data_IF_382767807563
#
_entry.id   IF_382767807563
#
_cell.length_a   1.000
_cell.length_b   1.000
_cell.length_c   1.000
_cell.angle_alpha   90.00
_cell.angle_beta   90.00
_cell.angle_gamma   90.00
#
_symmetry.space_group_name_H-M   'P 1'
#
loop_
_entity.id
_entity.type
_entity.pdbx_description
1 polymer ?
#
# COMPACT_ATOMS: atom_id res chain seq x y z
N UNK A 1 -28.45 0.04 -3.51
CA UNK A 1 -28.83 1.59 -3.97
C UNK A 1 -28.75 1.88 -2.57
N UNK A 2 -27.46 2.82 -2.69
CA UNK A 2 -27.88 4.38 -1.66
C UNK A 2 -27.47 4.44 -0.35
N UNK A 3 -27.19 5.24 0.67
CA UNK A 3 -26.39 6.14 0.23
C UNK A 3 -25.29 6.31 1.23
N UNK A 4 -24.22 7.06 1.20
CA UNK A 4 -23.70 7.86 1.90
C UNK A 4 -23.96 7.96 3.56
N UNK A 5 -23.38 8.23 4.71
CA UNK A 5 -23.18 9.21 5.77
C UNK A 5 -21.86 9.87 6.22
N UNK A 6 -21.87 10.99 6.14
CA UNK A 6 -20.80 12.04 6.75
C UNK A 6 -21.04 12.01 8.53
N UNK A 7 -20.42 11.80 8.84
CA UNK A 7 -20.85 12.84 10.70
C UNK A 7 -19.35 12.56 10.56
N UNK A 8 -18.32 14.19 11.78
CA UNK A 8 -19.68 15.11 12.22
C UNK A 8 -18.57 16.19 12.85
N UNK A 9 -18.14 17.42 12.27
CA UNK A 9 -18.05 18.59 13.19
C UNK A 9 -17.85 18.47 14.25
N UNK A 10 -16.77 19.25 14.98
CA UNK A 10 -17.54 19.65 16.10
C UNK A 10 -16.21 21.50 16.22
N UNK A 11 -17.23 22.16 16.33
CA UNK A 11 -16.30 23.60 16.52
C UNK A 11 -16.92 23.70 17.96
N UNK A 12 -15.40 24.77 18.33
CA UNK A 12 -15.67 25.51 19.21
C UNK A 12 -15.14 26.67 19.43
N UNK A 13 -16.00 28.14 19.17
CA UNK A 13 -15.85 29.20 19.04
C UNK A 13 -15.57 29.87 20.83
N UNK A 14 -14.48 30.51 20.30
CA UNK A 14 -13.97 31.73 21.93
C UNK A 14 -13.62 32.88 20.97
N UNK A 15 -15.08 34.00 21.01
CA UNK A 15 -14.78 34.95 21.23
C UNK A 15 -14.18 35.67 22.23
N UNK A 16 -13.62 36.72 21.76
CA UNK A 16 -12.81 37.70 22.45
C UNK A 16 -11.70 38.79 22.12
N UNK A 17 -12.49 40.00 21.93
CA UNK A 17 -12.05 41.16 22.65
C UNK A 17 -11.18 42.37 21.26
N UNK A 18 -11.67 42.76 20.78
CA UNK A 18 -10.45 43.71 19.42
C UNK A 18 -9.48 45.30 20.88
N UNK A 19 -8.37 44.94 20.69
CA UNK A 19 -7.85 45.98 21.36
C UNK A 19 -6.65 46.51 20.01
N UNK A 20 -6.92 47.94 19.42
CA UNK A 20 -5.97 48.19 18.42
C UNK A 20 -4.61 49.11 19.40
N UNK A 21 -3.72 48.67 18.45
CA UNK A 21 -2.45 49.03 18.72
C UNK A 21 -1.99 49.32 17.56
N UNK A 22 -1.06 51.05 16.60
CA UNK A 22 -0.46 50.93 15.93
C UNK A 22 1.46 50.56 16.33
N UNK A 23 1.65 49.87 15.03
CA UNK A 23 2.76 50.83 14.57
C UNK A 23 4.02 49.59 15.24
N UNK A 24 4.52 48.74 14.64
CA UNK A 24 5.98 48.28 14.23
C UNK A 24 5.73 47.51 12.90
N UNK A 25 5.76 47.98 11.93
CA UNK A 25 6.31 47.15 10.49
C UNK A 25 7.28 45.95 11.01
N UNK A 26 6.91 44.70 12.13
CA UNK A 26 8.11 44.22 12.38
C UNK A 26 8.50 43.12 10.77
N UNK A 27 9.74 43.27 10.35
CA UNK A 27 9.76 42.29 9.39
C UNK A 27 9.37 41.21 9.67
N UNK A 28 8.80 40.29 8.63
CA UNK A 28 8.60 39.02 8.99
C UNK A 28 9.78 38.44 9.05
N UNK A 29 10.21 37.15 10.24
CA UNK A 29 11.39 36.24 9.74
C UNK A 29 11.01 35.82 8.38
N UNK A 30 11.77 35.53 7.68
CA UNK A 30 11.88 35.23 6.88
C UNK A 30 12.46 33.64 7.18
N UNK A 31 11.40 32.83 6.63
CA UNK A 31 11.22 31.62 6.98
C UNK A 31 11.79 30.90 5.83
N UNK A 32 12.84 30.91 6.12
CA UNK A 32 14.37 29.78 5.46
C UNK A 32 14.27 29.10 6.67
N UNK A 33 13.77 28.30 6.97
CA UNK A 33 13.36 27.04 7.83
C UNK A 33 12.89 25.79 7.01
N UNK A 34 12.80 25.74 5.79
CA UNK A 34 11.83 24.46 5.24
C UNK A 34 12.96 23.81 4.75
N UNK A 35 13.15 22.36 5.84
CA UNK A 35 13.91 21.47 5.36
C UNK A 35 13.71 21.24 3.95
N UNK A 36 14.62 20.90 2.98
CA UNK A 36 14.64 20.80 1.42
C UNK A 36 13.76 19.17 1.63
N UNK A 37 12.53 18.80 1.04
CA UNK A 37 11.72 17.66 0.90
C UNK A 37 12.77 16.59 0.59
N UNK A 38 12.79 15.57 1.13
CA UNK A 38 13.27 14.12 0.35
C UNK A 38 12.27 13.72 -0.49
N UNK A 39 12.65 13.28 -1.45
CA UNK A 39 12.96 12.95 -2.79
C UNK A 39 12.90 11.66 -3.17
N UNK A 40 11.59 10.72 -2.82
CA UNK A 40 11.92 9.08 -3.57
C UNK A 40 11.74 8.72 -4.82
N UNK A 41 12.00 8.18 -5.76
CA UNK A 41 11.50 7.13 -6.83
C UNK A 41 11.03 6.03 -6.27
N UNK A 42 9.91 5.83 -6.63
CA UNK A 42 9.45 4.35 -6.22
C UNK A 42 8.29 3.36 -7.50
N UNK A 43 9.26 2.39 -7.73
CA UNK A 43 9.07 2.11 -8.92
C UNK A 43 8.52 0.27 -8.62
N UNK A 44 7.22 -0.18 -9.15
CA UNK A 44 6.90 -1.48 -9.16
C UNK A 44 6.03 -2.29 -9.57
N UNK A 45 5.06 -2.95 -8.74
CA UNK A 45 4.07 -4.10 -9.46
C UNK A 45 3.63 -3.74 -7.84
N UNK A 46 1.75 -3.78 -7.92
CA UNK A 46 0.68 -4.03 -6.61
C UNK A 46 0.18 -5.55 -7.37
N UNK A 47 0.09 -6.33 -6.83
CA UNK A 47 -1.02 -7.86 -7.25
C UNK A 47 -1.85 -7.96 -5.89
N UNK A 48 -3.17 -7.81 -6.19
CA UNK A 48 -4.10 -8.57 -5.03
C UNK A 48 -5.12 -9.55 -5.95
N UNK A 49 -4.58 -10.60 -5.58
CA UNK A 49 -5.74 -11.91 -6.07
C UNK A 49 -6.24 -12.54 -4.83
N UNK A 50 -7.69 -13.27 -5.39
CA UNK A 50 -8.44 -14.11 -4.35
C UNK A 50 -8.86 -15.34 -5.57
N UNK A 51 -8.61 -16.42 -4.71
CA UNK A 51 -9.70 -17.69 -5.22
C UNK A 51 -10.27 -18.67 -3.99
N UNK A 52 -10.67 -19.72 -5.31
CA UNK A 52 -11.60 -20.58 -4.46
C UNK A 52 -11.49 -21.92 -4.69
N UNK A 53 -11.25 -22.92 -4.52
CA UNK A 53 -10.91 -24.47 -4.88
C UNK A 53 -11.17 -25.71 -3.83
N UNK A 54 -12.99 -25.70 -3.86
CA UNK A 54 -13.77 -26.31 -3.47
C UNK A 54 -13.99 -25.51 -1.79
N UNK A 55 -13.94 -26.40 -0.90
CA UNK A 55 -13.65 -25.93 0.67
C UNK A 55 -12.59 -24.72 1.07
N UNK A 56 -11.32 -24.05 0.26
CA UNK A 56 -10.22 -23.91 0.13
C UNK A 56 -10.70 -22.39 -0.47
N UNK A 57 -10.62 -21.37 0.31
CA UNK A 57 -10.45 -19.56 -0.07
C UNK A 57 -9.09 -19.59 -0.07
N UNK A 58 -8.57 -18.80 -0.91
CA UNK A 58 -7.57 -17.48 -0.42
C UNK A 58 -7.16 -16.99 -1.19
N UNK A 59 -6.92 -15.90 -0.29
CA UNK A 59 -6.21 -14.00 -0.83
C UNK A 59 -4.16 -14.46 -0.53
N UNK A 60 -3.95 -13.05 -1.88
CA UNK A 60 -2.81 -13.38 -2.09
C UNK A 60 -2.86 -11.63 -2.14
N UNK A 61 -1.67 -10.90 -1.03
CA UNK A 61 -1.58 -9.78 -1.62
C UNK A 61 0.40 -10.00 -2.09
N UNK A 62 0.71 -8.97 -3.27
CA UNK A 62 2.07 -9.13 -3.74
C UNK A 62 2.57 -8.13 -4.36
N UNK A 63 3.46 -7.04 -3.47
CA UNK A 63 3.88 -6.02 -3.74
C UNK A 63 5.62 -5.91 -3.85
N UNK A 64 5.79 -5.36 -4.80
CA UNK A 64 7.70 -5.14 -5.20
C UNK A 64 7.59 -3.94 -5.71
N UNK A 65 8.53 -2.72 -4.47
CA UNK A 65 9.24 -1.10 -4.88
C UNK A 65 10.43 -1.48 -4.61
N UNK A 66 10.76 -0.60 -5.95
CA UNK A 66 12.26 -0.41 -6.28
C UNK A 66 13.10 0.18 -4.84
N UNK A 67 11.93 1.35 -3.88
CA UNK A 67 13.09 1.99 -2.66
C UNK A 67 12.42 1.15 -1.64
N UNK A 68 11.82 0.13 -1.28
CA UNK A 68 11.60 -0.33 -0.16
C UNK A 68 11.57 -1.66 -0.33
N UNK A 69 12.00 -2.00 -1.24
CA UNK A 69 12.04 -4.18 -1.31
C UNK A 69 10.25 -4.64 -1.53
N UNK A 70 10.41 -5.75 -1.09
CA UNK A 70 9.22 -6.57 -1.11
C UNK A 70 8.32 -7.06 -0.19
N UNK A 71 7.11 -6.62 -0.37
CA UNK A 71 5.96 -7.44 0.42
C UNK A 71 5.44 -8.02 0.39
N UNK A 72 5.00 -9.49 1.04
CA UNK A 72 4.06 -10.52 0.49
C UNK A 72 2.95 -10.53 1.69
N UNK A 73 1.55 -11.36 1.33
CA UNK A 73 0.72 -11.72 2.51
C UNK A 73 -0.21 -12.67 1.46
N UNK A 74 -0.54 -13.58 2.34
CA UNK A 74 -1.58 -14.68 2.42
C UNK A 74 -2.21 -14.88 3.24
N UNK A 75 -3.31 -15.34 2.93
CA UNK A 75 -4.37 -16.01 3.71
C UNK A 75 -5.51 -17.13 3.12
N UNK A 76 -5.34 -18.03 4.13
CA UNK A 76 -6.16 -19.01 3.72
C UNK A 76 -7.39 -19.40 4.49
N UNK A 77 -8.55 -19.96 3.86
CA UNK A 77 -9.57 -20.08 5.10
C UNK A 77 -9.75 -21.85 4.69
N UNK A 78 -10.01 -22.69 5.23
CA UNK A 78 -10.17 -24.22 5.41
C UNK A 78 -11.14 -24.84 6.36
N UNK A 79 -11.77 -25.76 6.33
CA UNK A 79 -12.55 -26.29 7.22
C UNK A 79 -12.14 -26.44 8.41
N UNK A 80 -10.54 -27.05 8.27
CA UNK A 80 -9.81 -27.38 9.30
C UNK A 80 -8.97 -26.17 10.41
N UNK A 81 -9.17 -24.56 9.65
CA UNK A 81 -8.84 -23.34 10.34
C UNK A 81 -8.52 -22.27 9.17
N UNK A 82 -7.55 -21.25 9.66
CA UNK A 82 -7.43 -20.38 9.16
C UNK A 82 -5.77 -19.98 9.08
N UNK A 83 -5.54 -20.17 8.30
CA UNK A 83 -3.86 -20.01 7.58
C UNK A 83 -3.22 -18.71 7.00
N UNK A 84 -1.94 -18.01 7.56
CA UNK A 84 -1.57 -16.93 7.08
C UNK A 84 -0.10 -16.61 7.04
N UNK A 85 0.09 -16.20 6.27
CA UNK A 85 1.73 -15.57 6.08
C UNK A 85 2.44 -14.61 5.29
N UNK A 86 3.54 -14.01 5.13
CA UNK A 86 4.09 -12.98 4.73
C UNK A 86 5.21 -12.62 5.07
N UNK A 87 5.82 -11.92 4.15
CA UNK A 87 7.32 -11.71 4.55
C UNK A 87 7.43 -10.19 3.96
N UNK A 88 8.61 -9.15 4.97
CA UNK A 88 8.77 -8.19 4.18
C UNK A 88 9.11 -6.94 4.59
N UNK A 89 9.66 -5.69 4.72
CA UNK A 89 10.17 -5.14 3.60
C UNK A 89 11.42 -5.99 3.11
N UNK A 90 11.79 -6.95 1.84
CA UNK A 90 12.55 -8.02 1.74
C UNK A 90 13.32 -7.50 -0.09
N UNK A 91 14.93 -8.46 -0.06
CA UNK A 91 15.41 -8.17 -1.21
C UNK A 91 14.56 -8.97 -2.58
N UNK A 92 13.27 -10.48 -2.26
CA UNK A 92 13.25 -11.33 -3.12
C UNK A 92 12.34 -9.99 -4.30
N UNK A 93 12.76 -11.03 -5.62
CA UNK A 93 11.60 -10.51 -6.97
C UNK A 93 11.17 -11.56 -7.62
N UNK A 94 9.35 -10.84 -7.22
CA UNK A 94 8.31 -11.40 -7.36
C UNK A 94 7.97 -11.39 -8.45
N UNK A 95 8.11 -10.27 -9.32
CA UNK A 95 7.87 -9.42 -10.77
C UNK A 95 8.91 -9.58 -11.75
N UNK A 96 8.57 -10.03 -12.54
CA UNK A 96 10.34 -9.97 -13.56
C UNK A 96 9.47 -10.51 -15.05
N UNK A 97 10.16 -9.99 -15.91
CA UNK A 97 10.00 -10.51 -17.58
C UNK A 97 8.31 -11.21 -18.02
N UNK A 98 7.31 -10.18 -16.97
CA UNK A 98 5.83 -10.24 -17.17
C UNK A 98 5.64 -11.77 -16.35
N UNK A 99 6.81 -12.74 -15.26
CA UNK A 99 6.22 -13.63 -14.89
C UNK A 99 6.03 -13.16 -13.22
N UNK A 100 5.21 -13.81 -12.71
CA UNK A 100 4.97 -13.62 -11.35
C UNK A 100 5.75 -14.99 -10.48
N UNK A 101 6.02 -14.81 -9.51
CA UNK A 101 6.72 -15.76 -8.55
C UNK A 101 6.88 -15.19 -7.25
N UNK A 102 5.93 -16.21 -6.37
CA UNK A 102 6.17 -16.32 -4.92
C UNK A 102 6.11 -16.87 -4.15
N UNK A 103 6.80 -17.50 -2.88
CA UNK A 103 6.90 -18.90 -2.01
C UNK A 103 6.79 -17.69 -0.65
N UNK A 104 5.62 -18.10 -0.21
CA UNK A 104 5.29 -17.30 0.93
C UNK A 104 4.63 -18.83 2.35
N UNK A 105 5.68 -18.19 3.78
CA UNK A 105 6.00 -19.42 4.44
C UNK A 105 4.25 -19.09 4.94
N UNK A 106 3.83 -20.52 6.00
CA UNK A 106 2.32 -20.31 6.25
C UNK A 106 2.44 -20.73 7.79
N UNK A 107 1.42 -20.31 8.67
CA UNK A 107 1.14 -20.60 9.79
C UNK A 107 0.00 -20.69 10.17
N UNK A 108 -0.84 -21.77 11.13
CA UNK A 108 -1.98 -21.20 11.50
C UNK A 108 -2.16 -20.06 12.16
N UNK A 109 -3.28 -19.54 12.26
CA UNK A 109 -4.23 -18.48 12.86
C UNK A 109 -4.82 -18.43 13.77
N UNK A 110 -5.16 -19.96 14.56
CA UNK A 110 -5.02 -20.33 15.90
C UNK A 110 -4.89 -20.04 17.22
N UNK A 111 -3.70 -19.29 17.37
CA UNK A 111 -2.75 -18.65 17.95
C UNK A 111 -1.94 -19.72 18.48
N UNK A 112 -1.35 -20.53 18.45
CA UNK A 112 -0.05 -21.39 17.80
C UNK A 112 1.05 -20.88 17.46
N UNK A 113 0.25 -20.55 16.21
CA UNK A 113 1.55 -20.20 15.28
C UNK A 113 2.28 -21.24 14.50
N UNK A 114 1.79 -22.20 14.58
CA UNK A 114 2.38 -23.48 13.85
C UNK A 114 2.76 -23.69 12.39
N UNK A 115 3.97 -23.88 12.29
CA UNK A 115 4.00 -23.76 10.75
C UNK A 115 3.11 -25.00 9.83
N UNK A 116 2.69 -24.33 8.76
CA UNK A 116 2.19 -25.27 7.74
C UNK A 116 2.36 -25.47 6.71
N UNK A 117 3.39 -25.40 6.28
CA UNK A 117 4.03 -25.30 4.84
C UNK A 117 4.16 -24.21 3.87
N UNK A 118 4.04 -23.68 3.09
CA UNK A 118 4.53 -23.00 2.04
C UNK A 118 3.18 -22.72 0.84
N UNK A 119 2.63 -21.28 0.71
CA UNK A 119 2.02 -21.23 -1.13
C UNK A 119 3.51 -20.78 -1.79
N UNK A 120 3.31 -21.14 -2.68
CA UNK A 120 3.44 -21.13 -3.96
C UNK A 120 2.78 -20.25 -4.63
N UNK A 121 3.01 -19.53 -5.07
CA UNK A 121 2.04 -18.47 -6.14
C UNK A 121 2.94 -18.24 -7.32
N UNK A 122 2.15 -18.40 -8.45
CA UNK A 122 3.30 -18.76 -9.71
C UNK A 122 1.70 -17.94 -11.31
N UNK A 123 2.45 -17.22 -11.72
CA UNK A 123 1.87 -16.36 -13.18
C UNK A 123 2.30 -15.69 -13.82
N UNK A 124 1.46 -14.74 -14.82
CA UNK A 124 1.85 -14.24 -15.50
C UNK A 124 1.19 -12.47 -15.52
N UNK A 125 2.22 -11.11 -15.84
CA UNK A 125 1.35 -10.73 -16.32
C UNK A 125 1.89 -9.71 -17.16
N UNK A 126 0.77 -8.52 -17.77
CA UNK A 126 1.43 -7.74 -19.06
C UNK A 126 0.39 -6.35 -18.76
N UNK A 127 1.23 -5.57 -19.48
CA UNK A 127 0.04 -4.08 -19.42
C UNK A 127 -1.29 -4.07 -19.96
N UNK A 128 -2.36 -3.34 -19.09
CA UNK A 128 -3.46 -3.65 -19.91
C UNK A 128 -4.40 -2.67 -19.83
N UNK A 129 -3.71 -1.41 -21.06
CA UNK A 129 -4.41 -0.25 -21.13
C UNK A 129 -3.47 0.90 -20.80
N UNK A 130 -4.10 2.37 -20.65
CA UNK A 130 -3.25 3.21 -20.75
C UNK A 130 -2.95 3.70 -19.21
N UNK A 131 -1.60 4.19 -18.60
CA UNK A 131 -1.36 4.78 -17.53
C UNK A 131 -2.58 5.89 -17.01
N UNK A 132 -2.82 5.47 -15.94
CA UNK A 132 -3.77 6.89 -15.07
C UNK A 132 -2.56 7.77 -13.75
N UNK A 133 -2.58 8.87 -14.27
CA UNK A 133 -2.42 9.95 -13.49
C UNK A 133 -2.47 9.60 -11.78
N UNK A 134 -1.28 9.28 -11.20
CA UNK A 134 -1.88 9.95 -9.22
C UNK A 134 -0.75 11.43 -9.07
N UNK A 135 -1.87 11.50 -8.08
CA UNK A 135 -1.67 12.55 -7.14
C UNK A 135 -2.12 13.09 -6.16
N UNK A 136 -1.26 12.94 -5.00
CA UNK A 136 -2.01 12.70 -3.44
C UNK A 136 -1.26 13.76 -2.75
N UNK A 137 -1.93 14.05 -1.75
CA UNK A 137 -1.43 15.00 -0.62
C UNK A 137 -1.66 14.28 0.32
N UNK A 138 -0.92 13.94 1.09
CA UNK A 138 -1.52 13.52 2.92
C UNK A 138 -0.57 13.94 3.77
N UNK A 139 -1.02 14.41 4.77
CA UNK A 139 -0.81 14.91 5.93
C UNK A 139 -0.75 13.75 6.92
N UNK A 140 0.75 13.41 7.55
CA UNK A 140 0.90 12.49 8.25
C UNK A 140 0.52 13.11 9.57
N UNK A 141 -0.07 12.61 11.14
CA UNK A 141 -0.28 12.99 12.34
C UNK A 141 0.70 13.75 12.79
N UNK A 142 2.13 13.53 12.26
CA UNK A 142 3.00 14.22 12.96
C UNK A 142 3.29 15.44 12.41
N UNK A 143 2.27 16.15 11.21
CA UNK A 143 2.39 17.26 11.11
C UNK A 143 3.61 17.22 9.57
N UNK A 144 4.08 15.88 8.93
CA UNK A 144 4.71 15.78 8.03
C UNK A 144 3.39 16.25 6.79
N UNK A 145 4.38 16.78 5.41
CA UNK A 145 3.15 16.73 4.27
C UNK A 145 3.99 15.30 3.49
N UNK A 146 3.16 14.83 2.70
CA UNK A 146 3.63 13.70 1.98
C UNK A 146 3.27 14.13 0.53
N UNK A 147 3.78 14.18 -0.59
CA UNK A 147 2.77 14.76 -1.84
C UNK A 147 3.75 13.74 -2.55
N UNK A 148 2.20 12.68 -3.28
CA UNK A 148 2.95 11.46 -4.18
C UNK A 148 2.26 11.80 -5.73
N UNK A 149 2.84 11.64 -6.59
CA UNK A 149 2.40 12.46 -8.35
C UNK A 149 3.55 11.07 -9.09
N UNK A 150 2.70 10.63 -10.23
CA UNK A 150 2.95 9.82 -11.11
C UNK A 150 1.90 9.10 -11.66
N UNK A 151 2.22 7.81 -11.89
CA UNK A 151 0.98 6.91 -12.75
C UNK A 151 1.33 5.18 -12.11
N UNK A 152 0.15 5.08 -12.38
CA UNK A 152 0.07 3.55 -12.08
C UNK A 152 -0.53 3.21 -13.87
N UNK A 153 -0.31 1.93 -14.38
CA UNK A 153 -0.70 0.82 -15.33
C UNK A 153 -1.33 -0.15 -15.16
N UNK A 154 -2.84 -0.25 -15.62
CA UNK A 154 -3.04 -1.11 -15.24
C UNK A 154 -2.31 -2.84 -16.06
N UNK A 155 -2.81 -3.50 -14.87
CA UNK A 155 -2.08 -4.78 -15.51
C UNK A 155 -3.10 -5.72 -15.89
N UNK A 156 -2.85 -6.85 -16.90
CA UNK A 156 -3.35 -7.92 -16.99
C UNK A 156 -3.27 -9.21 -16.12
N UNK A 157 -3.50 -9.32 -15.12
CA UNK A 157 -2.45 -10.53 -14.37
C UNK A 157 -3.36 -12.05 -14.04
N UNK A 158 -3.07 -13.14 -14.32
CA UNK A 158 -2.98 -14.44 -13.98
C UNK A 158 -2.29 -15.18 -13.44
N UNK A 159 -2.82 -15.81 -12.41
CA UNK A 159 -2.39 -16.69 -11.19
C UNK A 159 -2.67 -17.95 -10.64
N UNK A 160 -1.72 -18.71 -10.55
CA UNK A 160 -2.46 -20.04 -9.36
C UNK A 160 -1.96 -19.83 -8.58
N UNK A 161 -1.90 -20.50 -7.24
CA UNK A 161 -1.30 -20.43 -5.85
C UNK A 161 -1.65 -22.35 -5.42
N UNK A 162 -0.27 -23.16 -5.44
CA UNK A 162 -0.25 -24.64 -4.43
C UNK A 162 -0.10 -24.02 -3.49
N UNK A 163 -1.33 -24.76 -2.66
CA UNK A 163 -1.57 -24.45 -1.09
C UNK A 163 -1.98 -26.03 -0.68
N UNK A 164 -1.32 -25.99 1.05
CA UNK A 164 -2.00 -26.99 1.42
C UNK A 164 -1.94 -28.19 0.58
N UNK A 165 -1.33 -28.38 -0.24
CA UNK A 165 -1.41 -29.63 -1.38
C UNK A 165 -2.48 -29.63 -2.52
N UNK A 166 -3.47 -27.81 -2.54
CA UNK A 166 -4.15 -28.00 -4.16
C UNK A 166 -3.55 -26.50 -4.69
N UNK A 167 -3.88 -26.81 -5.66
CA UNK A 167 -4.17 -25.74 -6.70
C UNK A 167 -5.35 -24.89 -6.54
N UNK A 168 -4.93 -23.76 -6.78
CA UNK A 168 -6.34 -22.73 -6.04
C UNK A 168 -5.89 -21.31 -7.61
N UNK A 169 -6.99 -22.03 -8.38
CA UNK A 169 -6.93 -20.10 -9.25
C UNK A 169 -7.05 -19.15 -8.95
N UNK A 170 -6.46 -17.79 -9.06
CA UNK A 170 -7.01 -16.69 -8.66
C UNK A 170 -7.28 -15.76 -9.52
N UNK A 171 -7.99 -14.67 -9.06
CA UNK A 171 -8.38 -13.86 -9.78
C UNK A 171 -8.21 -12.93 -9.19
N UNK A 172 -7.41 -11.70 -9.92
CA UNK A 172 -6.39 -10.39 -9.45
C UNK A 172 -7.57 -8.94 -9.79
N UNK A 173 -8.36 -8.69 -8.71
CA UNK A 173 -9.15 -7.80 -8.85
C UNK A 173 -8.52 -6.33 -8.97
N UNK A 174 -7.51 -6.29 -8.02
CA UNK A 174 -6.25 -4.98 -8.46
C UNK A 174 -4.70 -5.61 -8.71
N UNK A 175 -4.57 -4.75 -10.39
CA UNK A 175 -3.22 -5.32 -10.59
C UNK A 175 -2.71 -4.12 -11.40
N UNK A 176 -1.32 -3.58 -10.92
CA UNK A 176 -0.81 -2.52 -11.63
C UNK A 176 0.56 -2.16 -11.57
N UNK A 177 1.26 -1.95 -12.57
CA UNK A 177 2.63 -1.22 -12.16
C UNK A 177 2.66 0.42 -12.23
N UNK A 178 3.28 0.60 -11.11
CA UNK A 178 3.61 2.08 -10.51
C UNK A 178 5.25 2.38 -10.95
N UNK A 179 4.52 3.76 -11.58
CA UNK A 179 5.96 5.01 -10.93
C UNK A 179 5.72 6.06 -10.40
N UNK A 180 6.18 6.14 -9.42
CA UNK A 180 6.08 7.40 -8.10
C UNK A 180 7.11 8.04 -8.05
N UNK A 181 6.98 9.20 -7.79
CA UNK A 181 7.36 10.64 -7.02
C UNK A 181 7.07 11.02 -5.59
N UNK A 182 7.87 10.55 -4.79
CA UNK A 182 7.22 10.53 -3.33
C UNK A 182 8.00 11.84 -2.91
N UNK A 183 7.57 13.23 -2.39
CA UNK A 183 8.00 14.39 -1.77
C UNK A 183 7.73 14.31 -0.08
N UNK A 184 8.24 14.06 0.35
CA UNK A 184 7.83 14.38 2.41
C UNK A 184 8.84 15.25 2.92
N UNK A 185 7.78 16.12 3.30
CA UNK A 185 8.25 17.30 4.05
C UNK A 185 8.19 17.30 5.54
N UNK A 186 10.06 17.41 5.95
CA UNK A 186 9.99 17.38 8.12
C UNK A 186 9.33 18.75 7.72
N UNK A 187 8.26 19.05 8.77
CA UNK A 187 7.94 20.56 9.22
C UNK A 187 9.35 20.67 10.53
N UNK A 188 10.29 21.41 9.84
CA UNK A 188 11.24 22.11 10.98
C UNK A 188 10.73 22.33 12.32
N UNK A 189 10.90 21.36 13.41
CA UNK A 189 10.12 22.24 14.70
C UNK A 189 11.54 22.92 15.21
N UNK A 190 11.20 24.13 14.79
CA UNK A 190 12.20 25.53 14.89
C UNK A 190 12.14 25.20 16.69
#
# INVERSE_FOLDING_TARGET
MRTTTRAALACLAAVGTLTAVPGAAQAAPSAEGGTKPTRTVEKGYAVNCSGRSGDVFVAVDLYQNSAYGTHTGVVVETPEGEYGGGYGPGGATLFSGGAIAADIPLRKLDGTGEPAGDATVTGTYTAAGEPTRVHEVVEDPAGHYVITRGTNTPLDASATVEVLGREVPLSCSTAFAFDLMVLRFSTGRG
#
